data_IF_626821212537
#
_entry.id   IF_626821212537
#
_cell.length_a   1.000
_cell.length_b   1.000
_cell.length_c   1.000
_cell.angle_alpha   90.00
_cell.angle_beta   90.00
_cell.angle_gamma   90.00
#
_symmetry.space_group_name_H-M   'P 1'
#
loop_
_entity.id
_entity.type
_entity.pdbx_description
1 polymer ?
#
# COMPACT_ATOMS: atom_id res chain seq x y z
N UNK A 1 18.44 -15.88 37.68
CA UNK A 1 17.01 -15.64 37.37
C UNK A 1 16.50 -14.98 36.21
N UNK A 2 16.62 -15.68 34.65
CA UNK A 2 16.80 -15.22 33.78
C UNK A 2 15.82 -13.76 33.33
N UNK A 3 16.22 -12.94 32.84
CA UNK A 3 16.39 -11.57 32.28
C UNK A 3 15.74 -12.61 30.18
N UNK A 4 14.36 -12.33 30.44
CA UNK A 4 13.16 -12.63 28.82
C UNK A 4 13.46 -11.17 28.39
N UNK A 5 14.27 -10.90 27.23
CA UNK A 5 15.30 -10.09 26.33
C UNK A 5 13.92 -10.69 24.95
N UNK A 6 13.37 -9.36 25.37
CA UNK A 6 12.17 -9.06 23.81
C UNK A 6 12.75 -9.08 22.85
N UNK A 7 12.93 -10.40 22.20
CA UNK A 7 13.88 -10.89 20.96
C UNK A 7 13.58 -9.50 19.70
N UNK A 8 13.74 -8.59 19.43
CA UNK A 8 14.10 -8.29 18.12
C UNK A 8 13.08 -9.14 16.89
N UNK A 9 12.05 -8.29 16.48
CA UNK A 9 11.00 -8.29 15.32
C UNK A 9 12.23 -7.65 14.22
N UNK A 10 13.62 -8.15 13.97
CA UNK A 10 14.48 -7.28 13.03
C UNK A 10 15.01 -8.85 12.81
N UNK A 11 14.61 -8.74 10.97
CA UNK A 11 15.72 -9.22 10.48
C UNK A 11 14.95 -10.98 9.95
N UNK A 12 14.24 -10.79 8.92
CA UNK A 12 13.66 -12.26 8.20
C UNK A 12 12.66 -11.55 7.18
N UNK A 13 13.55 -11.19 5.91
CA UNK A 13 12.95 -11.32 4.83
C UNK A 13 14.08 -10.72 3.73
N UNK A 14 15.21 -10.72 3.87
CA UNK A 14 16.40 -10.37 2.56
C UNK A 14 17.16 -11.34 2.28
N UNK A 15 15.98 -12.10 1.22
CA UNK A 15 16.90 -12.91 0.76
C UNK A 15 17.18 -12.43 -0.64
N UNK A 16 18.21 -12.02 -1.27
CA UNK A 16 18.84 -11.27 -2.78
C UNK A 16 18.29 -12.25 -4.17
N UNK A 17 17.42 -11.93 -4.25
CA UNK A 17 16.87 -12.29 -5.60
C UNK A 17 17.47 -12.17 -6.60
N UNK A 18 18.92 -12.65 -7.28
CA UNK A 18 19.60 -12.23 -8.44
C UNK A 18 18.91 -12.39 -9.39
N UNK A 19 17.77 -12.30 -10.08
CA UNK A 19 17.20 -12.52 -11.38
C UNK A 19 16.34 -11.16 -12.05
N UNK A 20 17.56 -10.25 -12.67
CA UNK A 20 17.33 -9.18 -13.31
C UNK A 20 16.48 -8.79 -14.02
N UNK A 21 15.66 -8.11 -13.55
CA UNK A 21 14.43 -6.81 -14.16
C UNK A 21 14.75 -5.24 -13.40
N UNK A 22 15.66 -4.31 -14.16
CA UNK A 22 15.21 -2.89 -13.70
C UNK A 22 13.96 -3.33 -12.37
N UNK A 23 13.90 -2.44 -11.00
CA UNK A 23 12.61 -2.50 -10.37
C UNK A 23 12.07 -1.15 -10.74
N UNK A 24 10.96 -1.47 -11.57
CA UNK A 24 10.69 -0.34 -12.28
C UNK A 24 10.47 0.95 -10.93
N UNK A 25 10.85 2.17 -11.84
CA UNK A 25 10.33 2.91 -10.74
C UNK A 25 9.35 3.61 -10.80
N UNK A 26 8.07 3.38 -9.96
CA UNK A 26 6.69 3.62 -9.90
C UNK A 26 6.66 4.93 -9.02
N UNK A 27 7.32 5.76 -8.52
CA UNK A 27 7.74 6.62 -7.60
C UNK A 27 7.44 7.72 -8.60
N UNK A 28 7.87 8.02 -9.60
CA UNK A 28 7.77 9.22 -10.80
C UNK A 28 6.51 8.70 -11.69
N UNK A 29 5.45 7.81 -11.38
CA UNK A 29 4.65 7.06 -12.23
C UNK A 29 3.48 8.18 -11.88
N UNK A 30 2.55 8.80 -12.75
CA UNK A 30 1.32 8.97 -12.56
C UNK A 30 0.40 8.38 -11.77
N UNK A 31 -0.68 8.90 -11.22
CA UNK A 31 -1.39 7.94 -10.41
C UNK A 31 -2.67 7.56 -11.12
N UNK A 32 -2.56 7.86 -12.01
CA UNK A 32 -3.70 7.24 -13.25
C UNK A 32 -2.59 5.89 -13.82
N UNK A 33 -1.76 6.44 -14.49
CA UNK A 33 -0.99 5.06 -15.09
C UNK A 33 -0.95 4.20 -13.91
N UNK A 34 -1.12 4.40 -12.15
CA UNK A 34 -0.68 3.25 -11.44
C UNK A 34 -2.17 2.52 -11.45
N UNK A 35 -3.17 3.38 -10.75
CA UNK A 35 -4.54 3.13 -11.35
C UNK A 35 -4.73 2.12 -12.24
N UNK A 36 -4.84 2.37 -13.75
CA UNK A 36 -4.49 1.53 -15.05
C UNK A 36 -3.74 0.22 -14.82
N UNK A 37 -2.34 0.37 -14.32
CA UNK A 37 -2.00 -0.87 -13.80
C UNK A 37 -2.25 -1.95 -12.89
N UNK A 38 -3.30 -1.09 -11.88
CA UNK A 38 -4.01 -1.73 -11.18
C UNK A 38 -5.35 -2.47 -11.72
N UNK A 39 -5.91 -1.69 -12.76
CA UNK A 39 -7.10 -2.19 -13.63
C UNK A 39 -6.67 -3.34 -14.29
N UNK A 40 -5.49 -3.30 -15.19
CA UNK A 40 -4.67 -4.49 -15.43
C UNK A 40 -3.98 -5.67 -14.22
N UNK A 41 -4.28 -5.44 -13.08
CA UNK A 41 -3.85 -6.50 -12.45
C UNK A 41 -2.43 -6.41 -12.19
N UNK A 42 -1.55 -5.69 -11.93
CA UNK A 42 -0.25 -5.53 -11.72
C UNK A 42 -0.08 -4.93 -10.04
N UNK A 43 0.46 -5.47 -9.41
CA UNK A 43 -0.02 -5.60 -7.63
C UNK A 43 1.50 -4.30 -7.19
N UNK A 44 2.02 -4.01 -8.31
CA UNK A 44 3.22 -3.19 -7.87
C UNK A 44 2.68 -2.02 -8.21
N UNK A 45 2.03 -1.61 -9.26
CA UNK A 45 1.08 -0.25 -8.98
C UNK A 45 0.76 -0.22 -7.40
N UNK A 46 -0.29 -0.87 -7.04
CA UNK A 46 -1.47 -1.12 -6.02
C UNK A 46 -0.48 -0.39 -5.07
N UNK A 47 0.04 -1.48 -4.84
CA UNK A 47 1.48 -0.90 -3.31
C UNK A 47 2.42 0.14 -3.74
N UNK A 48 2.63 1.10 -4.67
CA UNK A 48 3.16 1.82 -4.91
C UNK A 48 1.75 2.93 -4.71
N UNK A 49 0.43 3.00 -4.99
CA UNK A 49 -0.44 3.73 -4.11
C UNK A 49 -0.82 3.95 -2.52
N UNK A 50 -0.94 2.42 -2.14
CA UNK A 50 -1.38 2.12 -0.76
C UNK A 50 0.40 3.29 -0.37
N UNK A 51 1.48 2.87 -0.75
CA UNK A 51 3.19 3.51 0.00
C UNK A 51 2.45 5.23 -0.11
N UNK A 52 2.30 5.55 -1.02
CA UNK A 52 1.64 7.44 -1.67
C UNK A 52 0.99 7.69 -0.49
N UNK A 53 0.01 6.66 -0.49
CA UNK A 53 -1.37 7.51 -0.04
C UNK A 53 -1.76 7.15 1.53
N UNK A 54 -1.23 6.03 2.00
CA UNK A 54 -1.84 5.52 3.27
C UNK A 54 -1.79 6.56 4.55
N UNK A 55 -0.60 7.20 4.30
CA UNK A 55 -0.48 7.94 5.66
C UNK A 55 -1.54 9.27 5.55
N UNK A 56 -1.52 10.28 4.46
CA UNK A 56 -2.26 11.35 4.23
C UNK A 56 -4.01 10.63 4.00
N UNK A 57 -4.12 9.49 4.00
CA UNK A 57 -5.52 9.04 4.14
C UNK A 57 -5.82 8.67 5.54
N UNK A 58 -4.79 8.03 6.18
CA UNK A 58 -5.21 7.46 7.62
C UNK A 58 -5.58 9.12 8.55
N UNK A 59 -4.65 9.71 8.04
CA UNK A 59 -4.48 11.18 8.85
C UNK A 59 -5.98 11.86 8.92
N UNK A 60 -6.32 11.46 7.39
CA UNK A 60 -8.28 12.15 6.94
C UNK A 60 -8.52 11.59 7.83
N UNK A 61 -8.86 10.25 7.57
CA UNK A 61 -9.72 9.13 8.32
C UNK A 61 -9.54 9.19 10.26
N UNK A 62 -8.96 9.29 10.62
CA UNK A 62 -8.59 9.33 12.14
C UNK A 62 -8.76 10.82 12.35
N UNK A 63 -8.72 11.78 11.63
CA UNK A 63 -9.61 13.13 11.97
C UNK A 63 -10.91 13.17 12.55
N UNK A 64 -11.34 12.40 11.29
CA UNK A 64 -13.31 11.90 11.34
C UNK A 64 -13.92 11.17 12.03
N UNK A 65 -12.89 10.17 12.75
CA UNK A 65 -13.66 8.85 13.54
C UNK A 65 -13.15 9.03 14.45
N UNK A 66 -12.12 9.61 14.98
CA UNK A 66 -11.44 10.09 16.44
C UNK A 66 -10.78 8.85 16.81
N UNK A 67 -10.61 7.26 16.33
CA UNK A 67 -10.51 5.72 16.93
C UNK A 67 -9.09 6.00 15.79
N UNK A 68 -7.81 5.20 15.96
CA UNK A 68 -6.90 4.98 15.56
C UNK A 68 -7.52 3.40 14.66
N UNK A 69 -8.36 2.43 15.19
CA UNK A 69 -8.65 1.17 14.75
C UNK A 69 -9.40 0.98 13.55
N UNK A 70 -10.40 1.84 14.12
CA UNK A 70 -11.61 2.12 12.78
C UNK A 70 -10.79 2.87 11.58
N UNK A 71 -10.21 4.15 11.82
CA UNK A 71 -9.15 4.84 10.56
C UNK A 71 -8.03 3.73 10.02
N UNK A 72 -7.51 2.70 11.01
CA UNK A 72 -6.77 2.02 10.13
C UNK A 72 -7.19 0.52 9.60
N UNK A 73 -8.90 0.39 9.55
CA UNK A 73 -9.27 -0.70 9.44
C UNK A 73 -9.97 0.25 7.77
N UNK A 74 -10.60 1.54 8.35
CA UNK A 74 -11.04 1.71 6.91
C UNK A 74 -10.17 2.36 5.95
N UNK A 75 -8.57 2.75 6.07
CA UNK A 75 -7.45 2.65 5.75
C UNK A 75 -7.23 1.55 4.87
N UNK A 76 -7.49 0.62 4.77
CA UNK A 76 -7.58 -1.09 4.46
C UNK A 76 -8.60 -1.56 3.47
N UNK A 77 -9.80 -0.94 3.81
CA UNK A 77 -10.98 -1.45 3.28
C UNK A 77 -11.38 -0.06 1.92
N UNK A 78 -10.80 0.61 2.05
CA UNK A 78 -10.67 1.82 0.62
C UNK A 78 -9.64 0.96 -0.26
N UNK A 79 -8.55 0.55 0.16
CA UNK A 79 -7.19 0.29 -0.78
C UNK A 79 -7.46 -1.47 -1.30
N UNK A 80 -8.62 -2.23 -0.12
CA UNK A 80 -9.50 -3.43 -0.82
C UNK A 80 -10.39 -2.98 -2.05
N UNK A 81 -11.33 -2.04 -1.80
CA UNK A 81 -12.17 -1.70 -2.66
C UNK A 81 -11.58 -1.13 -3.95
N UNK A 82 -10.33 0.03 -3.63
CA UNK A 82 -9.85 0.30 -4.80
C UNK A 82 -9.25 -0.64 -5.76
N UNK A 83 -8.46 -1.82 -5.10
CA UNK A 83 -8.68 -3.20 -6.36
C UNK A 83 -9.23 -3.40 -6.90
N UNK A 84 -10.46 -4.13 -6.04
CA UNK A 84 -11.59 -4.79 -6.64
C UNK A 84 -12.18 -4.11 -7.69
N UNK A 85 -12.43 -2.77 -7.73
CA UNK A 85 -12.83 -1.85 -8.59
C UNK A 85 -12.02 -0.69 -9.48
N UNK A 86 -10.61 -1.21 -9.50
CA UNK A 86 -9.42 -1.03 -10.07
C UNK A 86 -10.19 -1.51 -12.05
N UNK A 87 -10.25 -2.56 -11.73
CA UNK A 87 -11.11 -3.20 -13.49
C UNK A 87 -12.42 -2.40 -13.70
N UNK A 88 -12.66 -1.53 -13.33
CA UNK A 88 -14.10 -1.01 -13.42
C UNK A 88 -13.92 0.46 -13.66
N UNK A 89 -12.61 1.03 -12.81
CA UNK A 89 -12.34 2.58 -12.85
C UNK A 89 -12.48 3.44 -14.08
N UNK A 90 -13.44 3.72 -14.53
CA UNK A 90 -13.30 4.84 -16.06
C UNK A 90 -13.36 6.05 -15.14
N UNK A 91 -12.11 6.34 -15.05
CA UNK A 91 -11.44 8.06 -15.43
C UNK A 91 -11.98 8.71 -16.35
N UNK A 92 -13.19 9.51 -15.90
CA UNK A 92 -13.87 10.86 -16.88
C UNK A 92 -13.19 12.33 -16.47
N UNK A 93 -12.43 12.77 -17.20
CA UNK A 93 -11.83 13.63 -17.27
C UNK A 93 -12.54 14.89 -17.66
#
# INVERSE_FOLDING_TARGET
MSNVGVGTMGTLLSAPDARTSVERDLSAVADEDLLRACARGEREALRELTYRYQTPLYRFLYRLMGSHEDAEEAVLDVFVKAWQHAGRFKYQA
#
